data_IF_757988646112
#
_entry.id   IF_757988646112
#
_cell.length_a   1.000
_cell.length_b   1.000
_cell.length_c   1.000
_cell.angle_alpha   90.00
_cell.angle_beta   90.00
_cell.angle_gamma   90.00
#
_symmetry.space_group_name_H-M   'P 1'
#
loop_
_entity.id
_entity.type
_entity.pdbx_description
1 polymer ?
#
# COMPACT_ATOMS: atom_id res chain seq x y z
N UNK A 1 -1.86 7.39 -25.44
CA UNK A 1 -2.28 7.10 -24.17
C UNK A 1 -1.41 5.78 -23.28
N UNK A 2 -0.97 6.24 -22.64
CA UNK A 2 0.01 4.89 -21.59
C UNK A 2 -1.28 4.01 -20.72
N UNK A 3 -0.65 2.63 -21.46
CA UNK A 3 -1.99 1.84 -20.85
C UNK A 3 -1.72 1.62 -19.43
N UNK A 4 -2.43 1.54 -18.24
CA UNK A 4 -2.39 1.71 -16.71
C UNK A 4 -2.84 -0.02 -16.67
N UNK A 5 -2.29 -0.54 -15.93
CA UNK A 5 -2.68 -2.26 -15.71
C UNK A 5 -2.68 -2.01 -13.67
N UNK A 6 -3.61 -2.42 -13.39
CA UNK A 6 -3.55 -2.41 -12.05
C UNK A 6 -3.83 -4.06 -11.50
N UNK A 7 -2.66 -4.27 -10.55
CA UNK A 7 -2.73 -6.07 -10.25
C UNK A 7 -2.63 -5.79 -8.73
N UNK A 8 -3.92 -6.51 -8.33
CA UNK A 8 -4.14 -6.86 -6.71
C UNK A 8 -3.36 -8.30 -6.27
N UNK A 9 -1.87 -7.89 -5.71
CA UNK A 9 -1.29 -9.11 -5.64
C UNK A 9 -2.33 -9.91 -4.08
N UNK A 10 -2.88 -10.95 -4.00
CA UNK A 10 -3.59 -11.69 -3.21
C UNK A 10 -2.06 -12.05 -2.47
N UNK A 11 -1.16 -12.22 -2.41
CA UNK A 11 -0.39 -12.36 -1.83
C UNK A 11 -0.20 -11.65 0.04
N UNK A 12 0.23 -12.75 0.44
CA UNK A 12 0.56 -12.05 2.12
C UNK A 12 1.88 -11.03 2.38
N UNK A 13 1.34 -9.56 2.20
CA UNK A 13 2.36 -8.66 2.39
C UNK A 13 2.59 -8.72 3.59
N UNK A 14 3.78 -8.26 3.93
CA UNK A 14 4.44 -8.20 5.12
C UNK A 14 4.82 -6.63 5.26
N UNK A 15 4.30 -6.12 6.24
CA UNK A 15 4.40 -4.31 6.43
C UNK A 15 5.08 -4.35 7.60
N UNK A 16 5.70 -3.37 7.78
CA UNK A 16 6.44 -2.54 8.98
C UNK A 16 6.23 -1.65 8.76
N UNK A 17 5.54 -1.13 9.73
CA UNK A 17 4.51 0.25 10.61
C UNK A 17 5.26 1.04 11.63
N UNK A 18 5.39 2.41 11.61
CA UNK A 18 5.43 2.88 12.92
C UNK A 18 3.97 3.40 13.52
N UNK A 19 3.63 3.61 14.61
CA UNK A 19 2.65 4.33 15.24
C UNK A 19 3.43 5.41 16.16
N UNK A 20 2.71 6.98 15.59
CA UNK A 20 3.15 7.59 16.15
C UNK A 20 1.70 8.72 15.93
N UNK A 21 1.60 9.55 17.46
CA UNK A 21 0.81 10.46 17.68
C UNK A 21 -0.13 10.22 17.18
N UNK A 22 -0.80 8.99 17.09
CA UNK A 22 -2.27 8.73 16.74
C UNK A 22 -2.06 8.32 14.83
N UNK A 23 -0.88 8.34 14.55
CA UNK A 23 -0.77 8.40 13.08
C UNK A 23 -0.21 6.69 12.67
N UNK A 24 -0.38 6.17 11.81
CA UNK A 24 -0.29 4.88 10.91
C UNK A 24 0.95 5.26 9.84
N UNK A 25 2.18 4.88 10.09
CA UNK A 25 2.91 5.49 8.99
C UNK A 25 3.88 4.16 8.96
N UNK A 26 3.44 3.54 7.71
CA UNK A 26 4.10 2.58 6.94
C UNK A 26 5.95 2.58 6.22
N UNK A 27 6.48 1.90 6.97
CA UNK A 27 8.13 2.03 6.39
C UNK A 27 8.19 1.52 5.44
N UNK A 28 8.02 0.24 5.62
CA UNK A 28 8.33 -0.86 4.33
C UNK A 28 7.62 -1.81 3.97
N UNK A 29 7.44 -2.44 2.65
CA UNK A 29 6.68 -3.42 2.85
C UNK A 29 7.30 -4.97 1.82
N UNK A 30 6.99 -6.39 2.23
CA UNK A 30 7.44 -7.08 1.34
C UNK A 30 6.38 -8.25 0.64
N UNK A 31 6.68 -8.72 -0.70
CA UNK A 31 5.52 -9.61 -0.76
C UNK A 31 6.04 -10.99 -0.88
N UNK A 32 5.96 -12.28 -0.56
CA UNK A 32 6.39 -12.74 -0.49
C UNK A 32 7.26 -13.28 -2.14
N UNK A 33 8.46 -14.05 -1.89
CA UNK A 33 9.41 -14.54 -3.29
C UNK A 33 10.10 -12.81 -3.43
N UNK A 34 9.75 -11.80 -2.78
CA UNK A 34 10.12 -10.45 -3.29
C UNK A 34 10.92 -9.66 -2.35
N UNK A 35 11.77 -8.90 -2.87
CA UNK A 35 12.87 -8.09 -2.10
C UNK A 35 11.86 -7.57 -1.01
N UNK A 36 12.37 -6.90 0.18
CA UNK A 36 11.86 -5.97 0.60
C UNK A 36 12.30 -4.39 -0.43
N UNK A 37 10.56 -3.98 0.25
CA UNK A 37 10.52 -2.27 -0.57
C UNK A 37 10.26 -0.98 0.42
N UNK A 38 11.91 -0.42 0.81
CA UNK A 38 11.72 0.67 1.64
C UNK A 38 10.86 1.76 0.91
N UNK A 39 9.56 2.27 1.90
CA UNK A 39 8.87 3.48 1.38
C UNK A 39 9.52 5.07 1.63
N UNK A 40 9.81 5.85 0.98
CA UNK A 40 10.48 6.59 0.43
C UNK A 40 9.64 7.57 0.71
N UNK A 41 8.55 7.49 0.12
CA UNK A 41 7.61 8.85 0.03
C UNK A 41 5.94 8.26 -0.06
N UNK A 42 5.13 8.68 0.52
CA UNK A 42 4.26 8.75 0.54
C UNK A 42 3.41 9.95 -0.27
N UNK A 43 2.55 9.66 -1.43
CA UNK A 43 2.15 10.89 -2.44
C UNK A 43 0.62 11.24 -1.51
N UNK A 44 0.04 10.16 -1.27
CA UNK A 44 -1.30 10.43 -0.66
C UNK A 44 -1.49 9.81 0.40
N UNK A 45 -2.45 9.95 1.15
CA UNK A 45 -3.29 9.29 2.10
C UNK A 45 -4.68 9.37 1.79
N UNK A 46 -5.33 8.60 2.31
CA UNK A 46 -7.38 8.53 1.95
C UNK A 46 -7.58 7.59 3.13
N UNK A 47 -9.21 8.31 3.29
CA UNK A 47 -9.72 7.04 4.36
C UNK A 47 -11.06 6.66 3.43
N UNK A 48 -11.41 5.62 3.71
CA UNK A 48 -12.87 4.90 2.91
C UNK A 48 -13.33 3.91 3.78
N UNK A 49 -14.40 3.25 3.83
CA UNK A 49 -15.21 2.57 4.78
C UNK A 49 -15.68 1.38 3.66
N UNK A 50 -15.16 -0.08 4.39
CA UNK A 50 -15.71 -1.07 3.85
C UNK A 50 -17.07 -1.72 4.80
N UNK A 51 -18.06 -1.45 4.80
CA UNK A 51 -18.94 -1.77 5.75
C UNK A 51 -18.62 -0.69 6.77
N UNK A 52 -18.56 -1.73 7.97
CA UNK A 52 -17.45 -0.65 9.43
C UNK A 52 -16.84 -0.90 9.40
N UNK A 53 -15.64 -1.36 8.43
CA UNK A 53 -14.62 -1.39 8.68
C UNK A 53 -13.97 -0.09 8.10
N UNK A 54 -13.05 0.59 8.91
CA UNK A 54 -12.40 1.79 8.35
C UNK A 54 -10.97 1.67 7.52
N UNK A 55 -10.57 1.85 6.37
CA UNK A 55 -9.67 1.87 5.30
C UNK A 55 -8.78 2.86 5.72
N UNK A 56 -7.60 2.71 6.01
CA UNK A 56 -6.36 4.02 5.84
C UNK A 56 -5.86 3.02 4.20
N UNK A 57 -5.96 4.39 3.25
CA UNK A 57 -4.35 3.56 2.31
C UNK A 57 -3.89 4.79 2.19
N UNK A 58 -2.84 4.36 1.54
CA UNK A 58 -1.84 4.77 1.49
C UNK A 58 -1.25 4.93 -0.42
N UNK A 59 -1.12 6.17 -1.21
CA UNK A 59 -0.20 5.76 -1.84
C UNK A 59 1.60 5.62 -2.17
N UNK A 60 1.88 4.82 -2.90
CA UNK A 60 3.57 5.23 -2.84
C UNK A 60 3.70 5.01 -3.98
N UNK A 61 4.98 6.41 -4.14
CA UNK A 61 5.36 6.93 -5.10
C UNK A 61 7.12 6.51 -5.40
N UNK A 62 7.25 5.48 -6.45
CA UNK A 62 8.67 5.01 -6.50
C UNK A 62 8.55 5.76 -8.16
N UNK A 63 10.04 6.11 -8.29
CA UNK A 63 10.84 6.48 -9.44
C UNK A 63 9.86 5.83 -11.15
N UNK A 64 9.37 4.55 -10.65
CA UNK A 64 9.32 3.17 -11.28
C UNK A 64 8.27 2.72 -11.70
N UNK A 65 7.50 2.76 -10.23
CA UNK A 65 6.40 1.86 -9.90
C UNK A 65 5.43 2.69 -8.99
N UNK A 66 4.04 2.76 -9.10
CA UNK A 66 2.82 2.82 -8.33
C UNK A 66 2.69 1.60 -7.29
N UNK A 67 2.52 1.84 -6.08
CA UNK A 67 1.92 0.75 -4.73
C UNK A 67 1.00 1.39 -4.23
N UNK A 68 -0.04 0.82 -4.24
CA UNK A 68 -1.09 0.73 -3.12
C UNK A 68 -1.23 0.48 -1.76
N UNK A 69 -0.89 0.58 -0.81
CA UNK A 69 -0.62 -0.24 0.61
C UNK A 69 -2.46 0.18 1.06
N UNK A 70 -3.39 -0.92 1.72
CA UNK A 70 -4.22 -0.47 2.77
C UNK A 70 -4.27 -1.11 3.48
N UNK A 71 -4.49 -0.72 4.67
CA UNK A 71 -4.46 -0.73 6.12
C UNK A 71 -6.21 -1.42 6.41
N UNK A 72 -7.01 -2.28 6.78
CA UNK A 72 -7.80 -2.68 7.48
C UNK A 72 -7.82 -3.07 9.15
N UNK A 73 -8.05 -1.51 9.50
CA UNK A 73 -7.83 -1.59 11.08
C UNK A 73 -9.24 -2.18 12.08
N UNK A 74 -10.15 -2.75 11.45
CA UNK A 74 -11.16 -3.96 11.89
C UNK A 74 -10.29 -5.27 11.93
N UNK A 75 -9.70 -5.64 10.75
CA UNK A 75 -9.32 -6.93 10.38
C UNK A 75 -8.31 -7.04 10.83
N UNK A 76 -7.04 -5.84 10.79
CA UNK A 76 -5.68 -5.50 11.28
C UNK A 76 -4.48 -6.12 10.42
N UNK A 77 -5.52 -6.09 8.86
CA UNK A 77 -4.93 -6.74 7.88
C UNK A 77 -4.11 -5.80 6.57
N UNK A 78 -3.19 -6.31 6.45
CA UNK A 78 -2.88 -5.36 4.48
C UNK A 78 -3.28 -6.21 3.77
N UNK A 79 -3.47 -5.25 2.66
CA UNK A 79 -3.36 -5.42 1.26
C UNK A 79 -2.40 -4.63 0.22
N UNK A 80 -2.15 -5.07 -0.76
CA UNK A 80 -1.30 -4.07 -1.37
C UNK A 80 -1.89 -4.49 -2.91
N UNK A 81 -1.95 -3.36 -3.69
CA UNK A 81 -2.02 -2.98 -5.23
C UNK A 81 -0.82 -2.30 -5.61
N UNK A 82 -0.69 -2.73 -7.01
CA UNK A 82 0.35 -1.98 -7.52
C UNK A 82 -0.10 -1.96 -9.07
N UNK A 83 0.17 -0.68 -9.73
CA UNK A 83 -0.16 0.30 -11.03
C UNK A 83 1.30 -0.05 -11.57
N UNK A 84 1.44 -0.65 -12.99
CA UNK A 84 2.50 -0.99 -13.51
C UNK A 84 1.55 0.87 -14.95
N UNK A 85 2.60 1.37 -14.83
CA UNK A 85 2.65 2.00 -16.47
C UNK A 85 3.45 1.54 -17.06
N UNK A 86 2.90 1.70 -18.47
CA UNK A 86 3.56 0.91 -19.78
C UNK A 86 3.71 2.13 -20.81
N UNK A 87 4.92 1.94 -21.18
CA UNK A 87 5.22 3.36 -22.06
C UNK A 87 5.13 2.69 -23.28
#
# INVERSE_FOLDING_TARGET
MPTMRTVHDTDQVKVAVVFELGQIRPVWFQVAGRKPVRISEICAIWYCHRGAAKIINFEICNIQERYSLAYDTQALSWSLGRTIIEQ
#
